data_IF_521607704945
#
_entry.id   IF_521607704945
#
_cell.length_a   1.000
_cell.length_b   1.000
_cell.length_c   1.000
_cell.angle_alpha   90.00
_cell.angle_beta   90.00
_cell.angle_gamma   90.00
#
_symmetry.space_group_name_H-M   'P 1'
#
loop_
_entity.id
_entity.type
_entity.pdbx_description
1 polymer ?
#
# COMPACT_ATOMS: atom_id res chain seq x y z
N UNK A 1 -17.32 11.45 17.45
CA UNK A 1 -17.86 10.54 16.62
C UNK A 1 -16.91 9.29 16.89
N UNK A 2 -17.82 8.96 18.14
CA UNK A 2 -17.10 7.76 18.43
C UNK A 2 -16.86 6.36 17.63
N UNK A 3 -17.69 6.16 17.11
CA UNK A 3 -17.80 5.07 16.25
C UNK A 3 -17.82 5.30 14.62
N UNK A 4 -17.24 6.70 14.18
CA UNK A 4 -16.60 7.11 13.08
C UNK A 4 -15.45 5.70 12.36
N UNK A 5 -15.48 5.38 11.40
CA UNK A 5 -14.49 4.25 11.13
C UNK A 5 -13.98 4.75 9.85
N UNK A 6 -14.77 5.57 8.65
CA UNK A 6 -14.40 6.19 7.84
C UNK A 6 -15.07 7.63 7.73
N UNK A 7 -14.19 8.42 7.01
CA UNK A 7 -14.96 9.86 6.69
C UNK A 7 -14.16 10.42 5.25
N UNK A 8 -15.23 9.98 4.72
CA UNK A 8 -14.74 10.57 3.40
C UNK A 8 -15.42 12.23 3.04
N UNK A 9 -14.57 12.89 2.77
CA UNK A 9 -14.66 14.70 2.77
C UNK A 9 -14.16 14.88 1.17
N UNK A 10 -13.46 14.16 0.25
CA UNK A 10 -12.87 14.47 -0.88
C UNK A 10 -13.85 15.21 -1.85
N UNK A 11 -13.33 15.83 -2.61
CA UNK A 11 -13.91 16.31 -4.39
C UNK A 11 -15.32 17.87 -3.31
N UNK A 12 -14.38 18.83 -2.19
CA UNK A 12 -14.82 19.44 -1.78
C UNK A 12 -14.22 20.88 -2.32
N UNK A 13 -14.52 21.62 -1.35
CA UNK A 13 -13.52 23.11 -1.50
C UNK A 13 -12.91 23.80 -0.36
N UNK A 14 -12.80 22.69 0.80
CA UNK A 14 -12.67 22.69 2.23
C UNK A 14 -11.10 23.30 1.85
N UNK A 15 -10.65 24.45 2.73
CA UNK A 15 -9.68 25.29 3.31
C UNK A 15 -8.88 24.97 3.93
N UNK A 16 -9.57 24.40 4.98
CA UNK A 16 -9.00 24.12 6.27
C UNK A 16 -9.12 22.41 6.65
N UNK A 17 -8.34 22.19 7.86
CA UNK A 17 -8.92 21.18 8.70
C UNK A 17 -9.00 21.29 10.23
N UNK A 18 -9.35 20.28 10.94
CA UNK A 18 -9.49 20.25 12.08
C UNK A 18 -8.32 19.30 12.57
N UNK A 19 -7.30 18.99 13.66
CA UNK A 19 -6.46 18.38 14.06
C UNK A 19 -6.64 16.98 14.24
N UNK A 20 -7.73 16.84 14.79
CA UNK A 20 -8.41 15.24 14.52
C UNK A 20 -8.65 14.86 12.93
N UNK A 21 -8.47 15.46 11.81
CA UNK A 21 -9.09 15.02 10.89
C UNK A 21 -7.66 14.95 9.60
N UNK A 22 -6.24 15.08 10.27
CA UNK A 22 -4.89 14.96 9.52
C UNK A 22 -5.03 13.21 9.51
N UNK A 23 -4.69 12.72 8.14
CA UNK A 23 -4.15 11.30 8.12
C UNK A 23 -3.01 11.04 8.97
N UNK A 24 -2.88 9.65 9.75
CA UNK A 24 -2.44 9.10 10.75
C UNK A 24 -2.50 9.65 12.02
N UNK A 25 -2.94 10.66 12.54
CA UNK A 25 -3.32 10.91 13.87
C UNK A 25 -4.15 10.32 14.76
N UNK A 26 -5.53 9.34 13.74
CA UNK A 26 -5.86 8.59 14.55
C UNK A 26 -6.52 7.18 13.61
N UNK A 27 -6.77 6.43 14.26
CA UNK A 27 -7.46 5.23 13.02
C UNK A 27 -8.67 5.18 12.86
N UNK A 28 -8.77 6.47 12.13
CA UNK A 28 -10.05 6.97 10.97
C UNK A 28 -9.44 6.76 9.59
N UNK A 29 -10.37 6.20 8.27
CA UNK A 29 -9.65 6.36 7.21
C UNK A 29 -10.59 7.61 7.21
N UNK A 30 -9.51 8.32 6.20
CA UNK A 30 -9.96 10.03 5.75
C UNK A 30 -9.45 9.96 4.88
N UNK A 31 -10.61 10.38 3.60
CA UNK A 31 -10.38 10.72 2.09
C UNK A 31 -10.17 12.33 1.90
N UNK A 32 -9.33 12.86 1.84
CA UNK A 32 -9.02 14.36 2.11
C UNK A 32 -8.94 15.20 0.51
N UNK A 33 -8.40 14.08 -0.61
CA UNK A 33 -8.43 14.08 -1.68
C UNK A 33 -9.27 15.30 -2.52
N UNK A 34 -8.56 16.25 -3.81
CA UNK A 34 -9.66 17.11 -4.44
C UNK A 34 -10.32 17.94 -3.23
N UNK A 35 -9.32 18.71 -2.53
CA UNK A 35 -9.48 19.84 -1.75
C UNK A 35 -9.10 21.42 -1.85
N UNK A 36 -9.21 22.25 -1.05
CA UNK A 36 -8.34 23.10 -0.96
C UNK A 36 -7.56 23.70 -0.11
N UNK A 37 -6.95 21.97 0.70
CA UNK A 37 -6.09 21.59 1.39
C UNK A 37 -4.99 22.27 1.71
N UNK A 38 -4.38 23.25 2.27
CA UNK A 38 -3.12 23.90 1.69
C UNK A 38 -1.96 22.48 2.45
N UNK A 39 -0.77 22.30 1.24
CA UNK A 39 0.16 21.55 1.61
C UNK A 39 -0.28 19.79 1.82
N UNK A 40 -0.98 19.45 1.14
CA UNK A 40 -1.77 18.18 0.82
C UNK A 40 -1.64 17.74 -0.07
N UNK A 41 -1.45 16.51 -0.77
CA UNK A 41 -1.28 15.51 -1.79
C UNK A 41 -2.39 15.80 -2.46
N UNK A 42 -2.71 15.61 -3.74
CA UNK A 42 -3.88 15.76 -4.48
C UNK A 42 -5.02 16.49 -4.59
N UNK A 43 -4.79 17.76 -4.40
CA UNK A 43 -5.50 18.66 -3.85
C UNK A 43 -5.81 19.38 -5.53
N UNK A 44 -6.80 20.15 -5.12
CA UNK A 44 -8.07 21.13 -6.56
C UNK A 44 -6.28 22.00 -6.66
N UNK A 45 -6.37 22.57 -7.66
CA UNK A 45 -5.45 23.75 -8.71
C UNK A 45 -6.20 24.60 -7.44
N UNK A 46 -5.34 26.03 -7.24
CA UNK A 46 -5.21 27.34 -6.82
C UNK A 46 -6.60 28.07 -7.32
N UNK A 47 -6.59 28.00 -8.89
CA UNK A 47 -7.78 28.32 -9.35
C UNK A 47 -8.99 28.13 -9.15
N UNK A 48 -8.89 26.95 -9.34
CA UNK A 48 -10.10 26.01 -8.98
C UNK A 48 -10.56 25.82 -7.52
N UNK A 49 -9.58 26.56 -7.07
CA UNK A 49 -10.30 26.61 -5.67
C UNK A 49 -10.75 28.57 -5.08
N UNK A 50 -9.69 29.54 -6.01
CA UNK A 50 -9.83 30.53 -5.83
C UNK A 50 -11.36 31.36 -6.07
N UNK A 51 -11.98 30.25 -7.12
CA UNK A 51 -13.34 30.49 -7.86
C UNK A 51 -14.69 30.24 -6.36
N UNK A 52 -14.15 29.31 -5.46
CA UNK A 52 -15.17 29.35 -4.33
C UNK A 52 -15.20 30.05 -3.15
N UNK A 53 -13.54 29.72 -2.87
CA UNK A 53 -12.87 29.91 -1.66
C UNK A 53 -13.92 31.75 -1.60
N UNK A 54 -13.28 32.47 -2.49
CA UNK A 54 -13.45 33.83 -2.41
C UNK A 54 -14.78 34.24 -2.50
N UNK A 55 -15.81 33.67 -2.56
CA UNK A 55 -17.53 33.56 -2.56
C UNK A 55 -18.06 32.29 -2.08
N UNK A 56 -18.00 32.70 -0.20
CA UNK A 56 -18.60 31.67 0.70
C UNK A 56 -20.16 31.95 -0.01
N UNK A 57 -20.94 30.92 0.13
CA UNK A 57 -22.34 30.60 0.11
C UNK A 57 -22.94 31.22 1.59
N UNK A 58 -23.86 31.96 1.48
CA UNK A 58 -24.79 32.35 2.77
C UNK A 58 -25.79 32.12 2.57
N UNK A 59 -25.85 30.77 3.36
CA UNK A 59 -27.30 29.83 3.12
C UNK A 59 -28.07 30.09 4.31
N UNK A 60 -28.35 31.74 4.65
CA UNK A 60 -29.19 32.23 5.28
C UNK A 60 -30.08 32.79 4.44
N UNK A 61 -29.60 33.19 3.36
CA UNK A 61 -30.38 34.01 1.91
C UNK A 61 -30.76 32.83 1.23
N UNK A 62 -30.81 31.59 0.96
CA UNK A 62 -31.05 30.08 0.41
C UNK A 62 -32.75 30.29 0.95
N UNK A 63 -33.86 30.30 0.00
CA UNK A 63 -35.30 29.39 0.53
C UNK A 63 -34.97 28.04 0.78
N UNK A 64 -33.88 27.48 0.61
CA UNK A 64 -33.96 25.97 1.16
C UNK A 64 -33.31 25.87 2.66
N UNK A 65 -33.38 27.08 3.11
CA UNK A 65 -32.78 26.47 4.63
C UNK A 65 -34.32 26.30 5.20
N UNK A 66 -34.09 24.52 5.34
CA UNK A 66 -35.26 23.37 5.99
C UNK A 66 -35.33 23.78 7.23
N UNK A 67 -35.79 24.77 7.83
CA UNK A 67 -36.47 24.94 9.02
C UNK A 67 -37.91 25.30 9.30
N UNK A 68 -38.33 24.19 8.72
CA UNK A 68 -40.28 24.06 8.79
C UNK A 68 -41.03 25.39 8.47
N UNK A 69 -42.42 25.09 8.67
CA UNK A 69 -43.06 26.42 8.34
C UNK A 69 -43.01 27.08 9.48
N UNK A 70 -42.44 28.25 8.99
CA UNK A 70 -42.24 29.37 9.87
C UNK A 70 -41.01 30.17 9.50
N UNK A 71 -40.19 30.30 8.38
CA UNK A 71 -38.77 30.63 8.52
C UNK A 71 -38.85 32.15 8.25
N UNK A 72 -38.67 32.88 9.30
CA UNK A 72 -38.99 34.39 9.45
C UNK A 72 -37.81 35.15 8.56
N UNK A 73 -37.89 35.52 7.36
CA UNK A 73 -37.08 36.13 6.47
C UNK A 73 -37.03 37.25 6.63
N UNK A 74 -36.28 37.59 8.54
CA UNK A 74 -35.62 39.25 8.64
C UNK A 74 -34.79 39.56 7.33
N UNK A 75 -35.16 40.43 6.48
CA UNK A 75 -34.32 41.00 5.46
C UNK A 75 -32.70 41.66 6.23
N UNK A 76 -31.91 41.06 6.01
CA UNK A 76 -30.38 41.03 6.41
C UNK A 76 -29.83 41.93 5.76
N UNK A 77 -29.79 43.63 6.13
CA UNK A 77 -28.57 44.50 5.59
C UNK A 77 -27.47 44.06 4.88
N UNK A 78 -27.10 44.45 3.97
CA UNK A 78 -26.03 44.13 3.21
C UNK A 78 -25.16 44.33 3.99
N UNK A 79 -24.35 43.23 4.22
CA UNK A 79 -22.79 43.85 5.08
C UNK A 79 -21.69 44.04 3.86
N UNK A 80 -20.85 44.87 4.40
CA UNK A 80 -20.07 44.91 3.63
C UNK A 80 -18.81 43.71 3.42
N UNK A 81 -18.44 43.64 1.77
CA UNK A 81 -17.71 42.47 1.87
C UNK A 81 -15.98 42.77 2.34
N UNK A 82 -15.61 41.96 3.04
CA UNK A 82 -14.11 42.02 3.58
C UNK A 82 -13.12 42.33 2.41
N UNK A 83 -12.76 43.23 2.04
CA UNK A 83 -11.65 43.43 1.46
C UNK A 83 -10.66 42.68 2.28
N UNK A 84 -10.17 41.57 2.11
CA UNK A 84 -8.89 41.22 2.56
C UNK A 84 -7.41 41.57 1.84
N UNK A 85 -6.64 41.54 2.20
CA UNK A 85 -5.50 41.86 1.14
C UNK A 85 -4.91 40.29 0.80
N UNK A 86 -5.11 40.69 -0.69
CA UNK A 86 -4.29 39.62 -1.56
C UNK A 86 -3.12 39.11 -1.70
N UNK A 87 -2.93 37.64 -1.14
CA UNK A 87 -1.61 37.45 -0.28
C UNK A 87 -1.19 36.85 -1.57
N UNK A 88 -0.28 37.70 -1.88
CA UNK A 88 0.62 37.22 -2.57
C UNK A 88 0.73 35.97 -2.48
N UNK A 89 0.83 34.96 -3.98
CA UNK A 89 1.48 33.78 -3.99
C UNK A 89 2.85 34.01 -3.91
N UNK A 90 2.98 32.50 -2.72
CA UNK A 90 4.12 31.89 -1.89
C UNK A 90 4.99 31.40 -3.44
N UNK A 91 6.74 31.70 -3.30
CA UNK A 91 7.14 31.37 -4.41
C UNK A 91 7.38 29.66 -5.09
N UNK A 92 6.24 29.39 -5.93
CA UNK A 92 6.26 27.98 -6.43
C UNK A 92 7.52 27.34 -6.12
N UNK A 93 7.82 26.28 -4.93
CA UNK A 93 9.04 25.44 -5.03
C UNK A 93 9.35 24.94 -6.03
N UNK A 94 10.21 24.70 -7.53
CA UNK A 94 10.40 24.42 -8.59
C UNK A 94 10.18 22.61 -8.13
N UNK A 95 10.06 21.86 -8.22
CA UNK A 95 9.58 20.05 -7.72
C UNK A 95 11.42 20.07 -7.99
N UNK A 96 11.88 19.25 -7.17
CA UNK A 96 13.00 18.71 -6.51
C UNK A 96 12.98 17.84 -8.17
N UNK A 97 13.81 17.80 -8.70
CA UNK A 97 14.02 16.48 -9.86
C UNK A 97 13.77 15.20 -9.39
N UNK A 98 13.14 14.44 -10.35
CA UNK A 98 12.70 13.07 -10.02
C UNK A 98 13.91 12.20 -10.01
N UNK A 99 14.59 11.25 -8.71
CA UNK A 99 15.80 10.70 -9.31
C UNK A 99 15.24 9.93 -10.38
N UNK A 100 16.26 9.65 -11.11
CA UNK A 100 16.07 8.88 -12.30
C UNK A 100 16.48 7.51 -11.30
N UNK A 101 15.35 6.33 -11.57
CA UNK A 101 14.99 4.97 -10.94
C UNK A 101 16.85 4.78 -11.65
N UNK A 102 17.23 3.89 -10.14
CA UNK A 102 19.02 3.34 -10.73
C UNK A 102 18.56 1.89 -11.46
N UNK A 103 19.35 1.72 -12.52
CA UNK A 103 19.33 0.20 -13.83
C UNK A 103 19.28 -0.72 -12.31
N UNK A 104 18.16 -1.14 -12.98
CA UNK A 104 18.18 -2.45 -11.93
C UNK A 104 19.35 -3.51 -12.68
N UNK A 105 19.96 -3.69 -11.27
CA UNK A 105 21.12 -4.83 -11.42
C UNK A 105 20.56 -6.31 -12.40
N UNK A 106 21.31 -6.67 -13.55
CA UNK A 106 20.99 -7.83 -13.50
C UNK A 106 21.23 -8.73 -12.68
N UNK A 107 20.55 -9.99 -12.81
CA UNK A 107 21.21 -10.88 -11.99
C UNK A 107 22.20 -11.38 -12.46
N UNK A 108 23.72 -12.13 -12.29
CA UNK A 108 24.53 -12.48 -12.54
C UNK A 108 24.29 -14.07 -13.27
N UNK A 109 24.86 -14.21 -14.49
CA UNK A 109 25.11 -15.45 -14.74
C UNK A 109 25.03 -16.60 -13.97
N UNK A 110 23.89 -17.62 -13.63
CA UNK A 110 24.17 -18.53 -13.08
C UNK A 110 25.39 -19.81 -13.88
N UNK A 111 26.22 -19.64 -12.69
CA UNK A 111 27.02 -20.28 -12.92
C UNK A 111 26.60 -21.97 -13.25
N UNK A 112 27.34 -22.67 -14.60
CA UNK A 112 26.62 -23.62 -14.64
C UNK A 112 27.80 -24.80 -14.19
N UNK A 113 26.71 -25.73 -13.55
CA UNK A 113 27.72 -27.04 -12.30
C UNK A 113 28.63 -27.44 -13.32
N UNK A 114 29.97 -27.33 -12.71
CA UNK A 114 31.14 -28.36 -13.42
C UNK A 114 30.69 -29.70 -13.40
N UNK A 115 31.10 -30.63 -14.76
CA UNK A 115 30.39 -31.80 -14.50
C UNK A 115 31.34 -32.64 -13.46
N UNK A 116 30.79 -33.63 -12.98
CA UNK A 116 31.59 -34.51 -11.74
C UNK A 116 32.62 -34.99 -12.59
N UNK A 117 33.66 -35.64 -11.74
CA UNK A 117 34.59 -36.50 -12.39
C UNK A 117 33.93 -37.91 -11.92
N UNK A 118 33.93 -38.90 -13.37
CA UNK A 118 33.59 -40.08 -13.21
C UNK A 118 34.67 -40.90 -12.68
N UNK A 119 34.18 -41.55 -11.49
CA UNK A 119 35.50 -42.47 -11.36
C UNK A 119 35.55 -43.73 -12.13
N UNK A 120 36.40 -44.07 -12.40
CA UNK A 120 36.28 -45.51 -13.32
C UNK A 120 35.75 -46.72 -12.51
N UNK A 121 34.60 -47.39 -13.04
CA UNK A 121 33.73 -48.24 -12.62
C UNK A 121 34.63 -49.36 -12.33
N UNK A 122 34.88 -49.84 -11.10
CA UNK A 122 35.87 -51.00 -11.22
C UNK A 122 35.10 -52.36 -11.76
N UNK A 123 35.09 -52.92 -12.24
CA UNK A 123 34.93 -54.60 -12.83
C UNK A 123 34.81 -55.29 -11.95
N UNK A 124 33.37 -55.33 -11.89
CA UNK A 124 32.65 -56.97 -10.89
C UNK A 124 33.72 -58.27 -10.87
N UNK A 125 34.78 -58.61 -9.81
CA UNK A 125 35.06 -59.57 -9.36
C UNK A 125 33.58 -61.01 -9.60
N UNK A 126 34.22 -62.06 -10.15
CA UNK A 126 33.26 -62.82 -9.75
C UNK A 126 33.09 -63.80 -8.87
N UNK A 127 32.16 -64.14 -8.81
CA UNK A 127 31.22 -65.13 -7.49
C UNK A 127 32.17 -65.59 -7.53
N UNK A 128 32.70 -65.76 -5.68
CA UNK A 128 33.84 -66.86 -4.99
C UNK A 128 32.00 -68.09 -4.79
N UNK A 129 32.38 -69.29 -4.74
CA UNK A 129 31.55 -70.18 -4.94
C UNK A 129 30.85 -70.13 -2.98
N UNK A 130 29.99 -70.51 -3.12
CA UNK A 130 29.34 -71.03 -2.02
C UNK A 130 30.19 -72.32 -1.23
N UNK A 131 30.53 -72.71 0.54
CA UNK A 131 30.82 -73.98 0.38
C UNK A 131 29.48 -74.79 0.54
N UNK A 132 29.63 -75.95 0.19
CA UNK A 132 28.88 -77.20 0.48
C UNK A 132 28.33 -77.22 2.00
N UNK A 133 27.19 -77.45 2.06
CA UNK A 133 26.93 -78.25 3.57
C UNK A 133 27.47 -80.15 3.82
N UNK A 134 28.39 -80.30 4.61
CA UNK A 134 28.41 -81.62 4.76
C UNK A 134 27.52 -82.09 5.12
N UNK A 135 27.35 -83.73 4.34
CA UNK A 135 26.24 -84.76 4.97
C UNK A 135 26.93 -84.83 5.73
N UNK A 136 25.68 -85.61 7.10
CA UNK A 136 25.39 -86.20 7.94
C UNK A 136 25.80 -87.43 7.92
N UNK A 137 26.99 -88.31 8.61
CA UNK A 137 26.94 -89.97 9.35
C UNK A 137 26.97 -90.52 8.40
N UNK A 138 28.14 -91.28 7.79
CA UNK A 138 28.22 -93.01 7.58
C UNK A 138 29.50 -93.53 8.95
N UNK A 139 29.10 -93.84 10.10
CA UNK A 139 29.77 -94.79 10.55
C UNK A 139 29.08 -96.06 10.53
N UNK A 140 29.45 -97.30 9.37
CA UNK A 140 28.92 -98.28 9.44
C UNK A 140 28.63 -99.54 10.59
N UNK A 141 27.53 -100.21 10.84
CA UNK A 141 27.34 -100.84 11.72
C UNK A 141 27.91 -102.11 12.29
N UNK A 142 27.90 -101.93 13.72
CA UNK A 142 28.24 -103.26 14.33
C UNK A 142 26.99 -103.94 14.77
N UNK A 143 26.98 -105.14 13.70
CA UNK A 143 26.69 -106.49 14.07
C UNK A 143 26.38 -108.33 13.24
N UNK A 144 26.99 -108.66 13.88
CA UNK A 144 27.05 -110.28 13.59
C UNK A 144 26.97 -110.91 11.95
N UNK A 145 27.36 -111.65 11.35
CA UNK A 145 28.09 -113.12 11.70
C UNK A 145 28.70 -113.84 10.99
#
# INVERSE_FOLDING_TARGET
LPNLVNFTYSYNYFNGQGGSCVPGQKQIALDEIRNCLPNRPNQRSAEECAVVINRPVDCSKDKCAGGGPGGSSTPSKPSPVPTKPVHKPSPVHKPSPVHKPSPVHNPSPVHKPSPVPTRPVHKPQPPKESPQPDDPFDQSPVTKR
#
